data_IF_768193528645
#
_entry.id   IF_768193528645
#
_cell.length_a   1.000
_cell.length_b   1.000
_cell.length_c   1.000
_cell.angle_alpha   90.00
_cell.angle_beta   90.00
_cell.angle_gamma   90.00
#
_symmetry.space_group_name_H-M   'P 1'
#
loop_
_entity.id
_entity.type
_entity.pdbx_description
1 polymer ?
#
# COMPACT_ATOMS: atom_id res chain seq x y z
N UNK A 1 14.92 -3.40 -6.86
CA UNK A 1 13.87 -3.88 -8.21
C UNK A 1 13.11 -3.26 -8.57
N UNK A 2 12.41 -1.63 -8.46
CA UNK A 2 11.96 -1.03 -9.07
C UNK A 2 12.16 -0.51 -10.80
N UNK A 3 12.80 -1.08 -11.44
CA UNK A 3 13.57 -0.30 -12.48
C UNK A 3 12.61 -0.33 -13.54
N UNK A 4 12.21 -1.61 -13.85
CA UNK A 4 10.84 -1.35 -14.80
C UNK A 4 9.69 -0.53 -14.76
N UNK A 5 9.29 -0.18 -13.27
CA UNK A 5 8.57 0.67 -12.76
C UNK A 5 8.57 1.77 -12.95
N UNK A 6 10.29 2.30 -12.69
CA UNK A 6 10.67 3.88 -12.68
C UNK A 6 10.93 4.17 -14.05
N UNK A 7 10.98 2.86 -15.26
CA UNK A 7 11.39 3.34 -16.46
C UNK A 7 9.62 3.84 -17.18
N UNK A 8 8.82 3.15 -17.04
CA UNK A 8 7.28 3.19 -17.31
C UNK A 8 7.25 5.05 -16.97
N UNK A 9 7.27 5.64 -15.65
CA UNK A 9 7.33 6.50 -14.57
C UNK A 9 7.90 7.31 -15.43
N UNK A 10 9.45 8.03 -15.67
CA UNK A 10 9.99 8.62 -16.60
C UNK A 10 9.94 8.66 -18.17
N UNK A 11 8.68 7.42 -18.81
CA UNK A 11 8.58 7.40 -20.33
C UNK A 11 7.17 8.36 -20.46
N UNK A 12 6.38 8.32 -19.43
CA UNK A 12 5.17 8.74 -19.36
C UNK A 12 5.35 10.58 -18.83
N UNK A 13 6.36 10.47 -17.92
CA UNK A 13 6.82 11.99 -17.47
C UNK A 13 7.27 13.10 -18.57
N UNK A 14 8.00 11.83 -19.71
CA UNK A 14 8.62 12.34 -20.97
C UNK A 14 7.42 12.90 -21.70
N UNK A 15 6.20 12.13 -21.90
CA UNK A 15 5.69 12.33 -22.94
C UNK A 15 4.70 13.62 -22.70
N UNK A 16 4.30 13.62 -21.03
CA UNK A 16 4.22 14.99 -20.44
C UNK A 16 4.74 16.29 -20.94
N UNK A 17 6.06 15.82 -20.44
CA UNK A 17 7.09 17.43 -20.82
C UNK A 17 6.82 17.86 -22.54
N UNK A 18 7.05 16.78 -23.56
CA UNK A 18 6.85 17.45 -24.72
C UNK A 18 5.33 17.83 -25.18
N UNK A 19 4.57 17.24 -24.70
CA UNK A 19 2.86 17.36 -24.59
C UNK A 19 2.15 18.13 -24.01
N UNK A 20 2.17 19.16 -22.88
CA UNK A 20 1.80 19.18 -21.69
C UNK A 20 -0.07 19.64 -21.89
N UNK A 21 -0.36 19.60 -23.00
CA UNK A 21 -2.08 20.00 -23.54
C UNK A 21 -2.48 18.28 -23.80
N UNK A 22 -1.14 17.46 -24.21
CA UNK A 22 -2.18 16.27 -24.77
C UNK A 22 -2.85 15.23 -23.43
N UNK A 23 -3.54 14.30 -23.98
CA UNK A 23 -4.08 13.62 -23.24
C UNK A 23 -3.30 12.27 -22.55
N UNK A 24 -2.90 12.64 -21.74
CA UNK A 24 -2.13 11.81 -20.95
C UNK A 24 -3.26 11.21 -20.07
N UNK A 25 -2.68 9.35 -20.04
CA UNK A 25 -3.60 8.98 -19.02
C UNK A 25 -3.47 9.06 -18.03
N UNK A 26 -4.21 9.02 -16.64
CA UNK A 26 -3.32 8.80 -15.66
C UNK A 26 -3.28 7.61 -14.62
N UNK A 27 -1.78 7.80 -14.63
CA UNK A 27 -1.34 7.15 -13.84
C UNK A 27 -1.29 6.21 -12.36
N UNK A 28 -1.85 5.41 -12.78
CA UNK A 28 -2.60 4.32 -11.00
C UNK A 28 -1.72 3.08 -10.63
N UNK A 29 -0.81 3.41 -9.17
CA UNK A 29 -0.30 2.50 -8.81
C UNK A 29 -1.26 1.48 -8.33
N UNK A 30 -1.29 0.27 -8.58
CA UNK A 30 -1.90 -1.21 -7.91
C UNK A 30 -1.30 -1.72 -7.11
N UNK A 31 -1.44 -2.72 -6.30
CA UNK A 31 -0.86 -3.33 -5.34
C UNK A 31 -1.17 -3.47 -3.90
N UNK A 32 -0.62 -4.40 -3.15
CA UNK A 32 -0.74 -4.78 -1.88
C UNK A 32 -0.60 -3.44 -1.01
N UNK A 33 -1.04 -3.65 0.06
CA UNK A 33 -0.63 -2.37 1.08
C UNK A 33 0.73 -2.41 1.16
N UNK A 34 1.92 -0.81 1.76
CA UNK A 34 2.68 -0.99 2.43
C UNK A 34 3.59 -1.67 0.75
N UNK A 35 3.62 -1.43 -0.14
CA UNK A 35 4.90 -1.48 -1.67
C UNK A 35 5.22 0.07 -2.07
N UNK A 36 4.99 0.80 -0.92
CA UNK A 36 5.36 2.20 -1.27
C UNK A 36 4.90 3.16 -2.43
N UNK A 37 3.33 3.02 -3.01
CA UNK A 37 2.62 3.24 -3.32
C UNK A 37 2.41 5.05 -3.52
N UNK A 38 2.81 5.56 -2.33
CA UNK A 38 2.75 6.99 -1.91
C UNK A 38 4.13 7.17 -2.31
N UNK A 39 4.93 6.96 -1.01
CA UNK A 39 6.43 7.13 -1.70
C UNK A 39 6.97 7.20 -3.29
N UNK A 40 6.41 6.48 -4.01
CA UNK A 40 6.02 6.84 -5.53
C UNK A 40 5.86 8.42 -5.80
N UNK A 41 4.17 8.52 -5.84
CA UNK A 41 3.91 10.02 -6.00
C UNK A 41 4.59 11.28 -5.48
N UNK A 42 5.43 10.71 -4.17
CA UNK A 42 5.98 11.76 -3.48
C UNK A 42 7.73 12.20 -4.04
N UNK A 43 8.15 11.21 -4.87
CA UNK A 43 8.92 11.32 -5.60
C UNK A 43 8.45 11.49 -6.84
N UNK A 44 7.63 11.61 -7.46
CA UNK A 44 7.48 11.95 -8.54
C UNK A 44 7.66 13.72 -8.81
N UNK A 45 6.29 13.97 -7.53
CA UNK A 45 6.35 15.26 -7.33
C UNK A 45 7.42 15.97 -6.72
N UNK A 46 8.35 15.36 -5.95
CA UNK A 46 10.00 15.97 -5.81
C UNK A 46 10.67 16.12 -6.96
N UNK A 47 10.62 15.16 -7.71
CA UNK A 47 11.69 15.27 -9.55
C UNK A 47 10.95 16.31 -10.13
N UNK A 48 9.67 16.58 -10.18
CA UNK A 48 9.14 17.55 -10.96
C UNK A 48 8.86 19.34 -10.27
N UNK A 49 9.52 18.91 -9.00
CA UNK A 49 9.41 20.38 -8.16
C UNK A 49 8.17 20.92 -7.72
N UNK A 50 7.32 19.75 -7.78
CA UNK A 50 5.75 20.27 -7.63
C UNK A 50 5.31 19.69 -6.13
N UNK A 51 4.75 20.40 -5.29
CA UNK A 51 3.87 20.53 -4.29
C UNK A 51 2.77 19.11 -4.23
N UNK A 52 3.31 18.22 -2.88
CA UNK A 52 2.07 16.69 -3.22
C UNK A 52 1.48 16.59 -1.94
N UNK A 53 0.16 16.60 -2.55
CA UNK A 53 -1.16 16.39 -1.87
C UNK A 53 -1.40 15.06 -1.67
N UNK A 54 -1.86 14.40 -0.86
CA UNK A 54 -2.50 13.17 -0.95
C UNK A 54 -4.09 13.49 -0.59
N UNK A 55 -4.86 12.66 -0.98
CA UNK A 55 -6.28 12.63 -0.38
C UNK A 55 -6.80 10.89 -0.40
N UNK A 56 -7.55 10.93 0.26
CA UNK A 56 -7.91 9.00 0.34
C UNK A 56 -9.33 9.22 -0.26
N UNK A 57 -9.62 8.33 -0.68
CA UNK A 57 -11.56 8.42 -1.59
C UNK A 57 -11.65 7.29 -0.82
N UNK A 58 -11.51 6.30 -0.46
CA UNK A 58 -11.92 5.17 0.53
C UNK A 58 -13.13 5.32 1.19
N UNK A 59 -14.03 4.81 1.17
CA UNK A 59 -15.21 4.88 2.14
C UNK A 59 -15.94 6.20 1.76
N UNK A 60 -15.44 6.84 0.83
CA UNK A 60 -16.81 7.79 0.06
C UNK A 60 -17.86 7.21 -0.45
N UNK A 61 -18.77 7.36 -0.32
CA UNK A 61 -20.60 6.92 -0.81
C UNK A 61 -21.56 8.12 -1.18
N UNK A 62 -20.89 9.29 -0.87
CA UNK A 62 -21.82 10.56 -2.20
C UNK A 62 -20.61 11.29 -2.66
N UNK A 63 -21.42 11.64 -3.88
CA UNK A 63 -21.01 12.76 -5.10
C UNK A 63 -20.42 14.09 -4.37
N UNK A 64 -21.69 14.43 -3.19
CA UNK A 64 -21.22 15.45 -2.60
C UNK A 64 -20.27 15.40 -1.80
N UNK A 65 -19.30 14.17 -1.37
CA UNK A 65 -17.77 14.86 -1.03
C UNK A 65 -17.11 15.24 -2.18
N UNK A 66 -16.74 15.00 -3.15
CA UNK A 66 -15.88 14.99 -4.63
C UNK A 66 -16.44 16.71 -4.88
N UNK A 67 -17.81 16.49 -5.07
CA UNK A 67 -18.02 18.18 -5.78
C UNK A 67 -18.63 19.28 -4.76
N UNK A 68 -18.61 18.93 -3.19
CA UNK A 68 -19.74 19.33 -2.10
C UNK A 68 -20.50 20.08 -2.42
N UNK A 69 -20.39 20.55 -0.89
CA UNK A 69 -22.27 20.51 -0.46
C UNK A 69 -22.56 22.07 -0.77
N UNK A 70 -24.01 22.62 -1.63
CA UNK A 70 -24.34 23.40 -1.76
C UNK A 70 -24.76 24.56 -0.02
N UNK A 71 -24.09 25.91 -0.69
CA UNK A 71 -23.94 26.30 0.68
C UNK A 71 -24.94 26.91 1.34
N UNK A 72 -26.17 26.95 0.63
CA UNK A 72 -27.23 26.73 1.56
C UNK A 72 -27.53 25.78 2.76
N UNK A 73 -26.93 24.60 2.68
CA UNK A 73 -27.13 23.85 4.03
C UNK A 73 -26.23 24.47 4.94
N UNK A 74 -26.96 23.61 6.27
CA UNK A 74 -26.28 24.07 7.23
C UNK A 74 -24.95 22.99 7.34
N UNK A 75 -23.32 23.83 7.66
CA UNK A 75 -22.39 22.37 7.91
C UNK A 75 -21.40 22.87 6.46
N UNK A 76 -22.20 23.29 5.21
CA UNK A 76 -21.94 23.03 3.87
C UNK A 76 -20.27 23.21 3.77
N UNK A 77 -19.17 22.27 3.32
CA UNK A 77 -17.73 22.30 2.72
C UNK A 77 -17.93 22.47 1.75
N UNK A 78 -16.52 22.71 0.93
CA UNK A 78 -16.32 22.43 -0.50
C UNK A 78 -16.05 20.69 -0.80
N UNK A 79 -15.86 20.36 -1.43
CA UNK A 79 -15.35 18.86 -2.19
C UNK A 79 -14.29 18.70 -1.65
N UNK A 80 -13.71 17.64 -1.40
CA UNK A 80 -12.50 17.03 -1.33
C UNK A 80 -11.07 17.41 -2.38
N UNK A 81 -11.79 17.71 -3.43
CA UNK A 81 -10.83 17.99 -4.68
C UNK A 81 -10.55 19.38 -4.05
N UNK A 82 -10.85 20.31 -3.99
CA UNK A 82 -10.65 21.83 -3.20
C UNK A 82 -10.14 22.24 -2.40
N UNK A 83 -10.68 21.17 -1.17
CA UNK A 83 -9.53 21.31 -0.33
C UNK A 83 -8.50 20.80 0.03
N UNK A 84 -8.30 19.53 -0.64
CA UNK A 84 -6.87 19.58 -1.19
C UNK A 84 -5.98 20.44 -1.60
N UNK A 85 -6.22 20.74 -3.09
CA UNK A 85 -5.83 22.12 -3.75
C UNK A 85 -5.59 23.03 -2.42
N UNK A 86 -6.74 23.94 -1.64
CA UNK A 86 -6.51 24.79 -0.64
C UNK A 86 -4.94 24.29 0.11
N UNK A 87 -5.18 23.22 0.53
CA UNK A 87 -3.87 22.44 1.31
C UNK A 87 -2.69 22.78 1.17
N UNK A 88 -2.62 22.29 -0.56
CA UNK A 88 -1.73 22.08 -1.57
C UNK A 88 -0.56 23.81 -1.78
N UNK A 89 -1.84 24.68 -1.65
CA UNK A 89 -1.59 26.16 -2.08
C UNK A 89 -0.97 26.97 -2.91
N UNK A 90 -1.26 25.57 -4.09
CA UNK A 90 -0.64 26.00 -5.39
C UNK A 90 -2.07 24.92 -6.35
N UNK A 91 -1.99 26.15 -7.58
CA UNK A 91 -2.66 25.38 -9.19
C UNK A 91 -2.35 24.14 -9.79
N UNK A 92 -1.28 23.68 -9.48
CA UNK A 92 0.06 23.02 -10.64
C UNK A 92 0.01 21.37 -9.03
N UNK A 93 -0.69 21.02 -8.13
CA UNK A 93 0.07 20.14 -7.49
C UNK A 93 0.09 18.32 -7.85
N UNK A 94 0.73 18.17 -7.82
CA UNK A 94 0.74 16.58 -7.37
C UNK A 94 -0.38 15.98 -6.60
N UNK A 95 -1.62 15.44 -7.52
CA UNK A 95 -2.34 14.75 -6.04
C UNK A 95 -2.71 13.58 -5.99
N UNK A 96 -2.43 12.97 -5.36
CA UNK A 96 -2.57 11.24 -5.11
C UNK A 96 -3.95 11.19 -4.41
N UNK A 97 -4.83 10.41 -5.47
CA UNK A 97 -5.71 10.22 -5.00
C UNK A 97 -5.59 8.33 -4.88
N UNK A 98 -5.92 8.27 -2.95
CA UNK A 98 -5.99 7.03 -2.58
C UNK A 98 -6.82 6.31 -2.28
N UNK A 99 -6.79 4.77 -2.58
CA UNK A 99 -8.00 4.05 -2.47
C UNK A 99 -9.49 4.13 -3.48
N UNK A 100 -8.80 4.35 -4.78
CA UNK A 100 -9.90 4.47 -5.45
C UNK A 100 -10.49 3.44 -5.74
N UNK A 101 -10.06 1.73 -5.33
CA UNK A 101 -11.19 0.56 -5.05
C UNK A 101 -11.27 0.41 -4.89
N UNK A 102 -12.17 1.37 -3.52
CA UNK A 102 -12.73 1.48 -2.43
C UNK A 102 -13.82 2.45 -2.77
N UNK A 103 -13.94 3.02 -3.72
CA UNK A 103 -15.27 3.78 -3.82
C UNK A 103 -16.66 3.13 -3.64
N UNK A 104 -17.32 3.85 -2.38
CA UNK A 104 -18.47 3.25 -2.73
C UNK A 104 -19.26 3.17 -3.90
N UNK A 105 -20.55 2.54 -3.88
CA UNK A 105 -21.91 3.00 -4.50
C UNK A 105 -22.87 3.23 -3.66
N UNK A 106 -23.30 4.36 -3.49
CA UNK A 106 -24.47 5.42 -2.75
C UNK A 106 -25.93 5.34 -3.63
N UNK A 107 -27.05 5.57 -2.75
CA UNK A 107 -28.31 5.47 -3.17
C UNK A 107 -28.46 7.46 -3.14
N UNK A 108 -26.61 8.31 -3.35
CA UNK A 108 -27.42 9.81 -2.85
C UNK A 108 -25.88 9.94 -4.16
N UNK A 109 -26.41 8.90 -4.85
CA UNK A 109 -25.25 9.46 -5.95
C UNK A 109 -24.07 9.14 -6.44
N UNK A 110 -23.16 8.70 -7.10
CA UNK A 110 -22.02 7.97 -7.89
C UNK A 110 -20.44 8.94 -7.32
N UNK A 111 -20.00 8.71 -6.32
CA UNK A 111 -18.47 9.48 -6.28
C UNK A 111 -18.20 8.86 -7.84
N UNK A 112 -17.77 7.87 -8.12
CA UNK A 112 -17.23 7.61 -9.08
C UNK A 112 -17.30 8.52 -10.69
N UNK A 113 -18.67 8.41 -10.65
CA UNK A 113 -19.00 9.46 -12.09
C UNK A 113 -18.56 11.01 -11.93
N UNK A 114 -18.96 11.71 -10.25
CA UNK A 114 -17.53 12.98 -10.12
C UNK A 114 -16.25 12.70 -10.40
N UNK A 115 -15.88 11.42 -9.94
CA UNK A 115 -14.17 11.80 -10.27
C UNK A 115 -14.19 11.30 -11.35
N UNK A 116 -14.89 10.67 -12.81
CA UNK A 116 -14.25 10.97 -14.00
C UNK A 116 -14.13 12.07 -14.50
N UNK A 117 -15.05 12.78 -14.05
CA UNK A 117 -15.20 14.66 -14.42
C UNK A 117 -14.03 15.18 -13.74
N UNK A 118 -13.63 15.01 -12.85
CA UNK A 118 -12.15 15.68 -12.02
C UNK A 118 -11.15 14.99 -13.15
N UNK A 119 -11.48 14.14 -13.33
CA UNK A 119 -10.39 13.04 -14.08
C UNK A 119 -10.40 13.36 -15.75
N UNK A 120 -11.24 13.95 -16.18
CA UNK A 120 -11.18 13.89 -17.53
C UNK A 120 -10.58 15.26 -18.16
N UNK A 121 -9.27 14.99 -19.31
CA UNK A 121 -8.69 16.43 -19.75
C UNK A 121 -10.01 17.05 -20.43
N UNK A 122 -10.80 17.02 -20.80
CA UNK A 122 -11.80 17.11 -21.35
C UNK A 122 -12.83 18.34 -20.66
N UNK A 123 -13.12 17.54 -19.94
CA UNK A 123 -13.93 18.14 -18.75
C UNK A 123 -13.20 19.06 -17.29
N UNK A 124 -12.39 18.42 -16.89
CA UNK A 124 -11.56 18.97 -15.63
C UNK A 124 -11.19 20.62 -15.63
N UNK A 125 -11.23 21.35 -16.89
CA UNK A 125 -11.15 22.58 -16.96
C UNK A 125 -12.26 23.70 -17.06
N UNK A 126 -13.26 23.06 -16.86
CA UNK A 126 -14.37 23.56 -16.44
C UNK A 126 -15.20 22.93 -15.15
N UNK A 127 -14.60 22.03 -14.31
CA UNK A 127 -14.97 21.49 -12.88
C UNK A 127 -15.86 22.48 -11.79
N UNK A 128 -17.07 21.74 -11.87
CA UNK A 128 -18.18 22.84 -10.88
C UNK A 128 -18.09 22.15 -9.51
N UNK A 129 -17.65 22.75 -8.46
CA UNK A 129 -17.80 22.57 -6.79
C UNK A 129 -18.76 23.25 -6.59
N UNK A 130 -20.16 22.37 -6.14
CA UNK A 130 -21.23 22.87 -5.93
C UNK A 130 -21.25 24.42 -4.36
N UNK A 131 -20.02 23.86 -3.87
CA UNK A 131 -20.15 24.90 -2.95
C UNK A 131 -19.50 26.41 -3.28
N UNK A 132 -18.74 26.36 -4.20
CA UNK A 132 -17.79 27.29 -5.41
C UNK A 132 -18.73 28.00 -5.84
N UNK A 133 -19.28 27.52 -6.48
CA UNK A 133 -20.69 27.41 -7.37
C UNK A 133 -20.42 27.99 -8.48
N UNK A 134 -18.97 28.34 -9.09
CA UNK A 134 -18.14 28.38 -10.33
C UNK A 134 -17.48 27.97 -10.58
N UNK A 135 -16.85 27.70 -12.00
CA UNK A 135 -16.05 26.85 -12.90
C UNK A 135 -14.73 27.01 -12.19
N UNK A 136 -13.97 25.36 -11.96
CA UNK A 136 -12.96 25.91 -11.40
C UNK A 136 -12.03 24.75 -12.07
N UNK A 137 -10.51 25.33 -12.75
CA UNK A 137 -9.77 25.19 -13.46
C UNK A 137 -9.25 23.98 -12.97
N UNK A 138 -8.66 22.50 -13.57
CA UNK A 138 -8.26 21.42 -12.85
C UNK A 138 -7.01 20.88 -13.81
N UNK A 139 -6.74 21.95 -14.85
CA UNK A 139 -6.18 20.91 -15.92
C UNK A 139 -4.28 20.87 -15.81
N UNK A 140 -3.84 21.96 -15.02
CA UNK A 140 -2.79 22.21 -14.44
C UNK A 140 -2.41 20.90 -12.96
N UNK A 141 -3.36 20.20 -12.69
CA UNK A 141 -3.07 19.55 -11.59
C UNK A 141 -2.63 17.97 -11.95
N UNK A 142 -1.95 17.87 -11.35
CA UNK A 142 -1.02 16.46 -11.83
C UNK A 142 -1.76 15.36 -11.16
N UNK A 143 -2.58 14.05 -11.40
CA UNK A 143 -3.62 13.33 -10.35
C UNK A 143 -2.75 12.14 -10.76
N UNK A 144 -2.48 11.29 -10.14
CA UNK A 144 -2.29 10.03 -9.61
C UNK A 144 -3.33 9.41 -8.75
N UNK A 145 -3.49 8.28 -9.48
CA UNK A 145 -4.51 7.15 -8.62
C UNK A 145 -3.49 6.02 -7.74
N UNK A 146 -4.13 5.68 -6.84
CA UNK A 146 -3.49 4.26 -5.54
C UNK A 146 -4.99 3.35 -5.92
N UNK A 147 -4.73 1.49 -5.52
CA UNK A 147 -5.58 0.59 -5.50
C UNK A 147 -4.83 0.15 -4.80
N UNK A 148 -5.41 -1.22 -4.09
CA UNK A 148 -4.74 -2.37 -3.94
C UNK A 148 -5.36 -3.52 -4.80
N UNK A 149 -6.57 -3.30 -5.13
CA UNK A 149 -6.79 -4.12 -6.15
C UNK A 149 -7.38 -3.63 -7.53
N UNK A 150 -7.00 -4.34 -8.36
CA UNK A 150 -7.30 -3.63 -9.85
C UNK A 150 -8.66 -4.35 -10.37
N UNK A 151 -9.74 -5.20 -9.87
CA UNK A 151 -10.42 -5.41 -10.32
C UNK A 151 -11.98 -4.59 -10.01
N UNK A 152 -11.80 -3.78 -8.50
CA UNK A 152 -12.66 -3.37 -7.88
C UNK A 152 -12.65 -1.80 -7.97
N UNK A 153 -12.12 -1.24 -9.22
CA UNK A 153 -11.54 -0.30 -9.58
C UNK A 153 -12.75 -0.23 -10.58
N UNK A 154 -13.71 0.67 -10.52
CA UNK A 154 -15.09 1.11 -11.44
C UNK A 154 -14.05 1.32 -13.02
N UNK A 155 -14.87 0.53 -14.03
CA UNK A 155 -14.46 -0.12 -15.55
C UNK A 155 -14.25 1.51 -15.82
N UNK A 156 -15.30 2.79 -15.84
CA UNK A 156 -14.78 3.52 -16.96
C UNK A 156 -13.72 4.45 -16.70
N UNK A 157 -13.21 4.35 -14.93
CA UNK A 157 -12.72 4.82 -14.56
C UNK A 157 -10.87 3.95 -14.59
N UNK A 158 -11.01 3.17 -14.68
CA UNK A 158 -9.89 1.96 -15.39
C UNK A 158 -9.51 2.24 -16.91
N UNK A 159 -10.44 2.48 -17.42
CA UNK A 159 -10.32 2.54 -18.96
C UNK A 159 -9.23 3.93 -19.18
N UNK A 160 -9.35 5.20 -18.17
CA UNK A 160 -8.61 6.40 -18.04
C UNK A 160 -6.90 5.95 -17.40
N UNK A 161 -6.97 4.92 -16.87
CA UNK A 161 -5.81 5.27 -16.38
C UNK A 161 -4.76 4.12 -16.85
N UNK A 162 -3.15 4.71 -16.74
CA UNK A 162 -2.12 3.73 -17.01
C UNK A 162 -1.89 2.82 -15.89
N UNK A 163 -2.03 1.55 -15.91
CA UNK A 163 -2.34 0.75 -14.25
C UNK A 163 -0.29 0.38 -14.38
N UNK A 164 0.13 0.52 -13.83
CA UNK A 164 1.43 -0.07 -13.14
C UNK A 164 1.03 -0.69 -11.83
N UNK A 165 1.09 -1.85 -11.91
CA UNK A 165 1.38 -2.81 -10.93
C UNK A 165 2.05 -2.91 -10.32
N UNK A 166 2.62 -2.77 -9.13
CA UNK A 166 3.73 -2.72 -8.05
C UNK A 166 3.17 -4.21 -6.71
N UNK A 167 4.37 -5.75 -7.27
CA UNK A 167 4.19 -6.82 -6.36
C UNK A 167 4.69 -6.56 -5.18
N UNK A 168 4.93 -7.75 -4.66
CA UNK A 168 5.11 -7.54 -3.33
C UNK A 168 6.48 -7.67 -3.45
N UNK A 169 7.39 -7.65 -2.18
CA UNK A 169 8.99 -7.37 -1.88
C UNK A 169 8.90 -9.54 -1.28
N UNK A 170 10.79 -9.68 -2.20
CA UNK A 170 11.57 -10.66 -1.44
C UNK A 170 11.63 -10.41 -0.19
N UNK A 171 12.33 -11.11 0.70
CA UNK A 171 13.18 -11.37 2.06
C UNK A 171 13.68 -9.93 1.79
N UNK A 172 14.84 -10.61 0.78
CA UNK A 172 16.32 -9.66 0.56
C UNK A 172 15.66 -8.35 0.22
N UNK A 173 15.12 -8.03 -0.60
CA UNK A 173 14.61 -6.66 -0.98
C UNK A 173 14.00 -5.73 0.30
N UNK A 174 13.02 -6.36 1.01
CA UNK A 174 12.50 -5.97 2.32
C UNK A 174 14.15 -5.74 3.30
N UNK A 175 15.03 -6.28 3.43
CA UNK A 175 15.94 -6.45 4.49
C UNK A 175 16.22 -4.87 3.49
N UNK A 176 16.95 -4.86 2.04
CA UNK A 176 17.64 -3.63 1.49
C UNK A 176 16.76 -2.51 1.88
N UNK A 177 15.26 -2.68 1.85
CA UNK A 177 14.61 -1.38 1.79
C UNK A 177 14.55 -0.67 3.61
N UNK A 178 14.84 -2.16 4.51
CA UNK A 178 14.54 -1.62 5.87
C UNK A 178 15.90 -0.93 6.12
N UNK A 179 17.32 -1.13 5.46
CA UNK A 179 18.29 -0.62 5.54
C UNK A 179 18.63 0.67 5.59
N UNK A 180 18.14 0.75 3.87
CA UNK A 180 17.95 2.43 3.43
C UNK A 180 17.28 3.01 4.14
N UNK A 181 16.39 3.10 3.99
CA UNK A 181 14.97 3.80 3.68
C UNK A 181 14.55 3.46 5.65
N UNK A 182 13.91 1.84 6.09
CA UNK A 182 12.83 2.11 7.47
C UNK A 182 13.68 2.43 8.62
N UNK A 183 14.81 2.03 8.86
CA UNK A 183 15.49 2.32 9.89
C UNK A 183 15.80 3.64 10.00
N UNK A 184 16.25 4.50 9.17
CA UNK A 184 16.62 5.65 9.33
C UNK A 184 15.31 6.98 9.72
N UNK A 185 14.30 6.56 8.68
CA UNK A 185 12.92 7.25 9.03
C UNK A 185 12.41 6.88 10.60
N UNK A 186 12.56 5.32 10.85
CA UNK A 186 12.03 5.54 13.02
C UNK A 186 13.26 5.82 13.76
N UNK A 187 14.49 5.08 13.55
CA UNK A 187 15.17 6.48 13.74
C UNK A 187 14.90 8.68 14.41
N UNK A 188 14.25 8.59 13.30
CA UNK A 188 14.17 10.18 13.18
C UNK A 188 12.79 10.16 13.75
N UNK A 189 12.01 9.13 13.65
CA UNK A 189 10.27 9.10 14.42
C UNK A 189 10.41 9.33 15.78
N UNK A 190 11.72 8.56 16.21
CA UNK A 190 11.58 7.81 17.62
C UNK A 190 12.75 8.97 18.28
N UNK A 191 13.41 9.79 17.77
CA UNK A 191 13.92 10.90 18.11
C UNK A 191 15.53 10.34 18.47
N UNK A 192 15.95 9.24 17.76
CA UNK A 192 17.41 8.96 18.02
C UNK A 192 18.05 9.43 16.79
N UNK A 193 19.42 9.67 17.16
CA UNK A 193 20.23 9.74 15.92
C UNK A 193 20.89 8.83 15.97
N UNK A 194 21.34 8.41 14.18
CA UNK A 194 22.46 7.29 13.77
C UNK A 194 23.40 6.94 14.72
N UNK A 195 23.84 7.41 15.22
CA UNK A 195 25.42 6.76 16.33
C UNK A 195 24.90 6.31 17.74
N UNK A 196 23.08 6.59 17.85
CA UNK A 196 22.83 5.88 19.13
C UNK A 196 21.73 4.68 18.85
N UNK A 197 21.99 4.26 17.83
CA UNK A 197 20.97 3.14 17.39
C UNK A 197 21.50 2.48 15.99
N UNK A 198 21.60 1.16 15.57
CA UNK A 198 22.09 0.29 14.95
C UNK A 198 21.27 -0.85 14.85
N UNK A 199 20.69 -1.49 13.53
CA UNK A 199 20.12 -2.81 13.56
C UNK A 199 20.90 -3.67 12.73
N UNK A 200 21.46 -5.13 12.80
CA UNK A 200 21.91 -5.64 11.71
C UNK A 200 21.52 -6.07 11.02
N UNK A 201 21.76 -6.29 9.72
CA UNK A 201 21.36 -6.99 8.63
C UNK A 201 20.71 -8.33 9.10
N UNK A 202 21.04 -9.16 10.01
CA UNK A 202 20.85 -10.04 10.20
C UNK A 202 19.40 -9.80 11.01
N UNK A 203 19.19 -9.47 12.12
CA UNK A 203 18.64 -8.34 13.00
C UNK A 203 17.47 -8.08 11.93
N UNK A 204 17.56 -7.57 11.10
CA UNK A 204 16.50 -7.09 9.80
C UNK A 204 16.00 -8.29 9.36
N UNK A 205 16.66 -8.86 8.82
CA UNK A 205 16.23 -10.92 8.10
C UNK A 205 15.42 -11.20 9.20
N UNK A 206 15.48 -11.31 10.21
CA UNK A 206 15.07 -12.13 11.32
C UNK A 206 13.35 -11.51 11.81
N UNK A 207 13.79 -9.81 11.37
CA UNK A 207 12.69 -9.44 11.50
C UNK A 207 11.85 -9.40 10.29
N UNK A 208 11.76 -9.49 8.90
CA UNK A 208 11.13 -9.88 8.18
C UNK A 208 10.68 -10.70 8.51
N UNK A 209 11.48 -11.95 8.24
CA UNK A 209 11.09 -13.49 8.29
C UNK A 209 10.05 -13.41 9.77
N UNK A 210 10.71 -13.89 10.55
CA UNK A 210 10.02 -14.50 11.90
C UNK A 210 8.69 -13.83 12.24
N UNK A 211 9.09 -11.77 12.25
CA UNK A 211 7.82 -11.13 13.03
C UNK A 211 7.05 -10.85 12.41
N UNK A 212 7.30 -10.73 10.64
CA UNK A 212 6.13 -10.34 9.72
C UNK A 212 5.65 -11.10 8.78
N UNK A 213 4.50 -10.73 8.20
CA UNK A 213 3.79 -12.05 7.00
C UNK A 213 3.48 -11.04 6.09
N UNK A 214 3.89 -10.38 4.97
CA UNK A 214 2.95 -9.48 4.62
C UNK A 214 3.84 -9.13 3.18
N UNK A 215 3.13 -8.80 2.08
CA UNK A 215 3.74 -8.26 0.86
C UNK A 215 4.76 -7.26 0.77
N UNK A 216 4.35 -5.89 1.49
CA UNK A 216 5.28 -5.06 1.76
C UNK A 216 5.91 -4.85 2.55
N UNK A 217 5.69 -3.54 2.81
CA UNK A 217 7.32 -3.29 4.44
C UNK A 217 6.20 -2.59 5.46
N UNK A 218 5.12 -2.66 5.80
CA UNK A 218 3.93 -2.06 6.43
C UNK A 218 4.29 -2.70 8.32
N UNK A 219 4.31 -3.45 8.30
CA UNK A 219 4.25 -4.28 9.61
C UNK A 219 6.23 -4.33 10.20
N UNK A 220 7.03 -5.03 8.63
CA UNK A 220 8.12 -4.39 9.05
C UNK A 220 8.53 -3.40 9.55
N UNK A 221 8.16 -2.32 9.16
CA UNK A 221 8.43 -0.79 9.31
C UNK A 221 8.02 -0.50 11.07
N UNK A 222 7.02 -1.16 11.53
CA UNK A 222 5.95 -1.24 12.54
C UNK A 222 6.95 -2.09 14.00
N UNK A 223 7.67 -2.87 12.89
CA UNK A 223 8.51 -3.80 14.25
C UNK A 223 9.56 -2.84 14.47
N UNK A 224 10.40 -2.62 13.29
CA UNK A 224 11.68 -1.44 13.55
C UNK A 224 11.50 -0.40 14.38
N UNK A 225 10.21 0.29 14.25
CA UNK A 225 9.80 1.20 15.04
C UNK A 225 9.75 0.72 16.89
N UNK A 226 9.45 -0.55 17.14
CA UNK A 226 9.04 -0.95 18.01
C UNK A 226 10.64 -1.32 18.94
N UNK A 227 11.30 -2.07 18.25
CA UNK A 227 13.10 -2.14 18.49
C UNK A 227 13.05 -0.89 18.83
N UNK A 228 13.49 0.04 18.17
CA UNK A 228 13.87 1.38 18.49
C UNK A 228 13.33 1.89 19.29
N UNK A 229 12.11 1.80 19.81
CA UNK A 229 11.51 2.38 21.12
C UNK A 229 11.98 1.92 22.26
N UNK A 230 11.88 0.47 21.97
CA UNK A 230 12.85 0.09 23.35
C UNK A 230 14.44 0.64 23.34
N UNK A 231 14.86 0.75 22.36
CA UNK A 231 16.13 1.21 22.38
C UNK A 231 16.36 2.59 23.11
N UNK A 232 15.51 3.93 22.45
CA UNK A 232 14.99 5.26 23.03
C UNK A 232 14.67 5.02 24.35
N UNK A 233 13.82 4.12 25.27
CA UNK A 233 13.66 3.98 26.73
C UNK A 233 15.50 3.44 26.88
N UNK A 234 16.05 2.62 26.98
CA UNK A 234 16.93 2.81 27.78
C UNK A 234 17.95 3.41 27.34
N UNK A 235 18.05 4.47 26.40
CA UNK A 235 18.67 5.40 26.17
C UNK A 235 18.47 6.96 27.43
N UNK A 236 17.02 7.09 27.68
CA UNK A 236 16.50 8.31 28.29
C UNK A 236 16.06 7.90 29.74
N UNK A 237 17.04 6.42 30.58
CA UNK A 237 16.72 5.90 31.61
C UNK A 237 18.53 5.84 32.11
N UNK A 238 19.29 6.52 31.12
CA UNK A 238 20.43 6.23 31.15
C UNK A 238 21.52 4.92 31.43
N UNK A 239 20.41 3.90 30.81
CA UNK A 239 21.46 2.58 31.37
C UNK A 239 22.26 2.20 29.80
N UNK A 240 22.24 2.93 28.48
CA UNK A 240 23.01 2.69 27.64
C UNK A 240 23.18 4.36 26.99
N UNK A 241 24.60 4.85 26.57
CA UNK A 241 24.50 5.73 25.64
C UNK A 241 23.78 5.36 24.18
N UNK A 242 24.14 4.01 23.47
CA UNK A 242 23.77 3.66 22.16
C UNK A 242 23.75 1.85 22.33
N UNK A 243 22.98 1.38 21.31
CA UNK A 243 23.02 0.18 21.33
C UNK A 243 22.96 -0.43 19.48
N UNK A 244 23.47 -1.33 19.81
CA UNK A 244 23.84 -2.44 18.15
C UNK A 244 22.69 -3.79 18.34
N UNK A 245 21.75 -3.43 17.20
CA UNK A 245 20.33 -4.78 17.92
C UNK A 245 20.75 -5.71 17.08
N UNK A 246 21.13 -6.99 17.30
CA UNK A 246 21.37 -8.03 16.68
C UNK A 246 20.00 -9.16 16.80
N UNK A 247 19.94 -10.52 16.14
CA UNK A 247 18.85 -11.58 16.08
C UNK A 247 18.45 -11.24 17.60
N UNK A 248 19.29 -12.00 18.46
CA UNK A 248 18.96 -12.72 19.88
C UNK A 248 18.46 -11.23 20.51
N UNK A 249 18.54 -9.96 20.68
CA UNK A 249 18.16 -9.13 21.15
C UNK A 249 16.65 -8.31 20.98
N UNK A 250 16.56 -8.81 19.26
CA UNK A 250 15.17 -8.34 18.82
C UNK A 250 14.18 -9.44 19.46
N UNK A 251 14.82 -10.77 20.09
CA UNK A 251 13.78 -11.57 20.72
C UNK A 251 14.02 -11.16 22.18
N UNK A 252 14.38 -10.82 22.99
CA UNK A 252 14.53 -10.04 24.23
C UNK A 252 13.42 -8.86 24.01
N UNK A 253 13.49 -8.15 23.18
CA UNK A 253 12.52 -6.85 22.66
C UNK A 253 11.38 -7.38 22.73
N UNK A 254 10.61 -8.05 21.58
CA UNK A 254 9.48 -8.35 20.62
C UNK A 254 9.18 -9.98 21.14
N UNK A 255 9.99 -10.30 21.90
CA UNK A 255 9.12 -11.82 22.04
C UNK A 255 9.46 -12.72 21.39
N UNK A 256 9.13 -14.07 21.61
CA UNK A 256 8.95 -15.22 20.67
C UNK A 256 8.81 -14.89 19.31
N UNK A 257 9.53 -15.48 18.04
CA UNK A 257 8.96 -15.72 16.78
C UNK A 257 7.50 -15.51 16.68
N UNK A 258 6.90 -15.23 15.30
CA UNK A 258 5.28 -15.00 15.71
C UNK A 258 4.94 -15.78 14.31
N UNK A 259 5.81 -16.08 13.74
CA UNK A 259 6.31 -17.35 12.55
C UNK A 259 7.57 -17.77 12.28
N UNK A 260 7.20 -18.90 12.76
CA UNK A 260 8.27 -20.24 12.71
C UNK A 260 7.58 -21.14 11.35
N UNK A 261 9.08 -21.16 10.54
CA UNK A 261 9.24 -22.16 9.60
C UNK A 261 9.23 -23.22 9.93
N UNK A 262 7.53 -24.19 10.11
CA UNK A 262 7.56 -25.69 10.10
C UNK A 262 8.35 -26.27 9.58
N UNK A 263 8.42 -26.01 7.86
CA UNK A 263 8.74 -26.83 6.93
C UNK A 263 9.50 -28.20 7.72
N UNK A 264 10.74 -27.91 8.46
CA UNK A 264 11.80 -28.90 8.26
C UNK A 264 11.30 -30.18 9.26
N UNK A 265 10.25 -29.88 10.64
CA UNK A 265 9.84 -30.81 11.19
C UNK A 265 8.60 -31.69 10.14
N UNK A 266 7.85 -31.40 9.24
CA UNK A 266 6.70 -32.19 8.75
C UNK A 266 6.99 -33.24 7.98
N UNK A 267 8.02 -32.92 6.59
CA UNK A 267 8.54 -33.51 6.14
C UNK A 267 8.67 -35.17 5.76
N UNK A 268 9.04 -35.58 6.96
CA UNK A 268 9.11 -36.91 6.80
C UNK A 268 7.76 -37.67 7.67
N UNK A 269 6.95 -37.24 7.79
CA UNK A 269 5.42 -38.47 8.95
C UNK A 269 4.80 -38.87 7.60
N UNK A 270 4.63 -40.35 7.37
CA UNK A 270 3.76 -40.68 6.80
C UNK A 270 2.38 -40.60 6.96
N UNK A 271 1.35 -39.62 5.98
CA UNK A 271 0.40 -39.05 5.58
C UNK A 271 0.02 -37.85 5.21
N UNK A 272 1.47 -37.13 5.45
CA UNK A 272 1.73 -35.71 5.22
C UNK A 272 2.62 -35.57 3.53
N UNK A 273 1.70 -34.48 3.04
CA UNK A 273 2.10 -34.41 1.78
C UNK A 273 2.33 -32.84 1.53
N UNK A 274 3.73 -32.40 1.18
CA UNK A 274 3.88 -30.92 1.10
C UNK A 274 3.11 -30.36 -0.01
N UNK A 275 2.13 -29.53 -0.41
CA UNK A 275 1.44 -28.70 -1.26
C UNK A 275 1.83 -27.30 -1.34
N UNK A 276 1.72 -25.98 -2.52
CA UNK A 276 2.33 -25.37 -2.85
C UNK A 276 0.98 -24.05 -2.80
N UNK A 277 1.06 -23.05 -2.10
CA UNK A 277 -0.18 -22.37 -2.58
C UNK A 277 0.83 -20.84 -2.99
N UNK A 278 -0.08 -20.59 -3.39
CA UNK A 278 0.13 -18.98 -4.13
C UNK A 278 -1.00 -18.19 -2.83
N UNK A 279 -0.20 -17.10 -2.21
CA UNK A 279 -0.43 -16.09 -1.41
C UNK A 279 -0.48 -14.88 -1.74
N UNK A 280 -1.13 -13.83 -1.70
CA UNK A 280 -1.06 -12.57 -1.97
C UNK A 280 0.63 -11.36 -0.98
N UNK A 281 1.06 -12.84 -0.38
CA UNK A 281 2.39 -12.73 0.14
C UNK A 281 3.57 -13.01 -0.68
N UNK A 282 3.22 -13.95 -1.47
CA UNK A 282 4.16 -14.68 -2.51
C UNK A 282 3.83 -16.34 -1.97
N UNK A 283 4.74 -17.27 -2.50
CA UNK A 283 4.40 -18.61 -2.34
C UNK A 283 4.70 -19.48 -1.03
N UNK A 284 3.22 -20.07 -1.12
CA UNK A 284 3.45 -20.35 0.84
C UNK A 284 3.46 -21.96 0.80
N UNK A 285 4.33 -22.79 1.82
CA UNK A 285 3.86 -24.13 1.81
C UNK A 285 2.34 -24.83 2.47
N UNK A 286 1.72 -25.43 2.31
CA UNK A 286 0.64 -25.92 2.93
C UNK A 286 1.00 -27.40 3.32
N UNK A 287 0.84 -27.77 3.90
CA UNK A 287 0.87 -29.47 4.32
C UNK A 287 -0.81 -29.58 4.35
N UNK A 288 -0.77 -30.67 3.49
CA UNK A 288 -1.92 -31.69 3.69
C UNK A 288 -1.73 -32.95 4.30
N UNK A 289 -2.39 -33.09 5.27
CA UNK A 289 -2.80 -34.33 6.42
C UNK A 289 -3.28 -35.33 5.76
N UNK A 290 -3.44 -36.64 5.54
CA UNK A 290 -4.33 -37.32 5.26
C UNK A 290 -4.47 -38.23 6.20
N UNK A 291 -5.44 -38.69 7.03
CA UNK A 291 -5.82 -40.10 8.01
C UNK A 291 -6.88 -41.20 8.10
N UNK A 292 -6.29 -42.29 7.70
CA UNK A 292 -7.54 -43.44 7.49
C UNK A 292 -8.55 -43.37 8.72
N UNK A 293 -9.29 -43.50 8.54
CA UNK A 293 -10.14 -44.07 10.01
C UNK A 293 -10.95 -45.43 9.55
N UNK A 294 -11.45 -46.24 10.40
CA UNK A 294 -12.13 -47.55 10.08
C UNK A 294 -13.88 -46.73 9.52
N UNK A 295 -14.42 -46.92 8.63
CA UNK A 295 -15.64 -46.58 8.04
C UNK A 295 -16.56 -46.77 7.10
N UNK A 296 -17.10 -46.28 6.40
CA UNK A 296 -17.71 -47.07 5.08
C UNK A 296 -17.21 -45.74 3.84
N UNK A 297 -16.07 -45.72 3.85
CA UNK A 297 -15.32 -45.04 2.43
C UNK A 297 -15.67 -43.99 2.37
N UNK A 298 -15.94 -42.58 3.19
CA UNK A 298 -16.29 -41.58 3.14
C UNK A 298 -15.33 -40.98 3.18
N UNK A 299 -15.38 -39.90 1.92
CA UNK A 299 -14.35 -38.82 1.88
C UNK A 299 -14.75 -37.68 2.77
N UNK A 300 -13.79 -37.13 4.13
CA UNK A 300 -14.25 -36.07 4.54
C UNK A 300 -13.11 -35.19 4.92
N UNK A 301 -13.38 -33.33 4.09
CA UNK A 301 -12.47 -32.91 4.03
C UNK A 301 -12.60 -31.26 4.87
N UNK A 302 -11.38 -31.26 5.43
CA UNK A 302 -11.52 -30.55 6.66
C UNK A 302 -10.56 -29.01 6.11
N UNK A 303 -10.96 -28.11 6.53
CA UNK A 303 -10.16 -26.59 6.80
C UNK A 303 -11.04 -25.51 5.72
N UNK A 304 -10.49 -24.22 5.41
CA UNK A 304 -11.34 -23.70 4.40
C UNK A 304 -10.23 -24.07 3.26
N UNK A 305 -11.35 -24.68 2.66
CA UNK A 305 -10.54 -25.02 0.85
C UNK A 305 -11.45 -24.06 0.26
N UNK A 306 -10.66 -23.49 -0.91
CA UNK A 306 -11.45 -22.32 -1.96
C UNK A 306 -12.03 -24.03 -2.80
N UNK A 307 -12.93 -24.17 -3.57
CA UNK A 307 -13.46 -24.61 -4.37
C UNK A 307 -12.58 -25.27 -5.48
N UNK A 308 -11.85 -24.59 -5.99
CA UNK A 308 -10.50 -25.86 -7.06
C UNK A 308 -10.08 -26.92 -5.90
N UNK A 309 -9.81 -26.35 -4.88
CA UNK A 309 -9.38 -27.39 -4.12
C UNK A 309 -10.27 -28.31 -3.62
N UNK A 310 -11.57 -28.08 -3.24
CA UNK A 310 -12.37 -29.24 -2.78
C UNK A 310 -12.50 -30.10 -4.10
N UNK A 311 -12.59 -29.84 -5.27
CA UNK A 311 -12.52 -30.89 -6.15
C UNK A 311 -11.58 -31.23 -7.04
N UNK A 312 -10.48 -30.90 -6.68
CA UNK A 312 -9.05 -31.38 -6.59
C UNK A 312 -8.97 -32.82 -5.86
N UNK A 313 -9.58 -32.52 -4.33
CA UNK A 313 -9.50 -33.53 -3.38
C UNK A 313 -10.41 -34.05 -3.55
N UNK A 314 -11.73 -34.13 -4.05
CA UNK A 314 -12.64 -35.41 -4.65
C UNK A 314 -12.51 -35.96 -6.14
N UNK A 315 -11.55 -35.39 -6.82
CA UNK A 315 -11.17 -36.11 -8.07
C UNK A 315 -10.07 -37.38 -8.11
#
# INVERSE_FOLDING_TARGET
GLDRIKKRIVEYLAVRKLNPQGRSPILCFVGPPGVGKTSLGQSIARALGLKFQRTSLGGMHDEAEIRGHRRTYIGALPGTIVQALKKAGTRNPVLMLDEIDKLGRGIQGDPASALLEVLDPEQNSTFRDNYLGVPFDLSKVLFIATANQLDTIPGPLRDRMEIIELTGYTEEEKVEIARRYLVRRQLEANGLKAEQASITDEALRHLARDYTREAGCRNLERQIGAVLRNVAVRIAEGAVESARIDAPEVVEILGAPRFENEVAMRVSVPGVATGLAWTPVGGDILFIEATRIPGKGALILTGQLGDVMKESAQA
#
